data_IF_728009131955
#
_entry.id   IF_728009131955
#
_cell.length_a   1.000
_cell.length_b   1.000
_cell.length_c   1.000
_cell.angle_alpha   90.00
_cell.angle_beta   90.00
_cell.angle_gamma   90.00
#
_symmetry.space_group_name_H-M   'P 1'
#
loop_
_entity.id
_entity.type
_entity.pdbx_description
1 polymer ?
#
# COMPACT_ATOMS: atom_id res chain seq x y z
N UNK A 1 18.86 45.04 -36.61
CA UNK A 1 18.41 44.15 -35.54
C UNK A 1 18.29 42.26 -35.90
N UNK A 2 19.54 42.12 -35.94
CA UNK A 2 19.98 40.64 -35.97
C UNK A 2 20.82 39.84 -35.18
N UNK A 3 21.24 40.13 -34.15
CA UNK A 3 21.86 39.33 -33.44
C UNK A 3 21.66 38.87 -31.75
N UNK A 4 20.14 39.00 -32.24
CA UNK A 4 19.67 38.67 -30.95
C UNK A 4 18.45 37.65 -30.49
N UNK A 5 18.36 37.51 -32.22
CA UNK A 5 17.28 35.53 -32.27
C UNK A 5 18.52 34.79 -32.83
N UNK A 6 19.80 35.03 -33.26
CA UNK A 6 21.36 33.93 -33.13
C UNK A 6 21.37 33.30 -31.97
N UNK A 7 21.43 33.98 -30.95
CA UNK A 7 22.14 34.03 -30.19
C UNK A 7 21.18 33.02 -29.08
N UNK A 8 19.28 33.29 -29.21
CA UNK A 8 18.09 32.02 -28.63
C UNK A 8 18.37 31.35 -28.97
N UNK A 9 18.76 30.57 -30.27
CA UNK A 9 18.85 29.50 -31.03
C UNK A 9 20.02 28.42 -31.00
N UNK A 10 21.06 29.23 -30.56
CA UNK A 10 22.14 28.75 -30.36
C UNK A 10 22.51 27.89 -28.46
N UNK A 11 21.47 29.13 -27.59
CA UNK A 11 21.03 28.39 -25.94
C UNK A 11 20.35 27.45 -26.25
N UNK A 12 18.73 27.21 -27.39
CA UNK A 12 18.78 25.95 -27.24
C UNK A 12 19.25 24.79 -27.72
N UNK A 13 20.20 24.46 -28.58
CA UNK A 13 20.98 23.28 -28.32
C UNK A 13 22.39 22.80 -27.44
N UNK A 14 22.22 23.78 -26.67
CA UNK A 14 22.92 23.55 -25.31
C UNK A 14 22.20 22.35 -24.15
N UNK A 15 21.03 22.35 -24.31
CA UNK A 15 20.17 21.14 -23.16
C UNK A 15 20.22 20.16 -23.68
N UNK A 16 21.05 19.07 -22.91
CA UNK A 16 21.06 17.55 -22.66
C UNK A 16 19.46 17.41 -22.62
N UNK A 17 19.23 16.66 -23.79
CA UNK A 17 17.76 15.81 -24.19
C UNK A 17 18.00 14.38 -23.40
N UNK A 18 16.91 13.98 -22.64
CA UNK A 18 16.84 12.60 -22.08
C UNK A 18 16.01 11.93 -23.40
N UNK A 19 16.62 11.08 -23.95
CA UNK A 19 16.30 10.46 -25.05
C UNK A 19 15.71 9.67 -24.79
N UNK A 20 16.30 8.89 -23.55
CA UNK A 20 16.11 7.13 -23.64
C UNK A 20 14.98 7.20 -21.86
N UNK A 21 14.01 6.84 -22.21
CA UNK A 21 12.82 6.51 -21.08
C UNK A 21 13.21 4.75 -21.09
N UNK A 22 13.58 3.95 -19.95
CA UNK A 22 13.86 2.80 -19.23
C UNK A 22 12.41 2.26 -18.53
N UNK A 23 11.31 2.17 -18.88
CA UNK A 23 10.67 1.24 -18.04
C UNK A 23 10.83 -0.26 -17.66
N UNK A 24 10.89 -0.15 -16.11
CA UNK A 24 11.38 -1.57 -15.53
C UNK A 24 9.92 -2.06 -14.40
N UNK A 25 8.92 -1.29 -14.97
CA UNK A 25 7.91 -1.53 -14.42
C UNK A 25 7.04 -3.31 -14.82
N UNK A 26 6.48 -3.58 -14.00
CA UNK A 26 5.75 -5.48 -14.72
C UNK A 26 4.64 -4.69 -14.59
N UNK A 27 3.78 -5.26 -16.07
CA UNK A 27 2.87 -4.39 -16.49
C UNK A 27 1.36 -5.50 -15.60
N UNK A 28 1.73 -6.65 -15.49
CA UNK A 28 1.14 -7.61 -14.80
C UNK A 28 1.17 -7.50 -13.65
N UNK A 29 1.41 -6.35 -13.13
CA UNK A 29 1.02 -6.04 -11.52
C UNK A 29 0.14 -5.22 -11.35
N UNK A 30 -0.19 -4.76 -12.82
CA UNK A 30 -1.37 -3.74 -12.66
C UNK A 30 -2.42 -4.71 -12.37
N UNK A 31 -3.58 -3.97 -11.69
CA UNK A 31 -4.92 -5.08 -11.61
C UNK A 31 -5.74 -3.93 -11.88
N UNK A 32 -6.10 -3.97 -13.15
CA UNK A 32 -7.76 -2.51 -13.31
C UNK A 32 -8.96 -3.55 -13.70
N UNK A 33 -10.01 -2.34 -13.35
CA UNK A 33 -10.97 -3.14 -13.79
C UNK A 33 -11.60 -1.76 -14.75
N UNK A 34 -12.40 -3.04 -15.69
CA UNK A 34 -13.02 -2.76 -16.58
C UNK A 34 -12.64 -1.70 -17.81
N UNK A 35 -10.83 -1.85 -18.00
CA UNK A 35 -9.95 -1.45 -18.66
C UNK A 35 -8.91 -2.04 -18.99
N UNK A 36 -8.20 -2.33 -19.99
CA UNK A 36 -6.49 -2.61 -20.10
C UNK A 36 -5.83 -1.89 -19.83
N UNK A 37 -4.30 -1.92 -19.59
CA UNK A 37 -3.21 -1.44 -19.16
C UNK A 37 -2.96 -0.18 -20.44
N UNK A 38 -3.27 -0.32 -21.67
CA UNK A 38 -3.01 0.84 -22.57
C UNK A 38 -3.88 1.71 -22.72
N UNK A 39 -5.22 1.34 -22.23
CA UNK A 39 -6.22 2.50 -22.44
C UNK A 39 -5.77 3.54 -21.32
N UNK A 40 -5.38 2.64 -20.05
CA UNK A 40 -5.21 3.61 -18.85
C UNK A 40 -3.78 4.04 -19.01
N UNK A 41 -3.05 3.64 -19.75
CA UNK A 41 -1.99 4.71 -20.35
C UNK A 41 -2.55 5.45 -20.98
N UNK A 42 -2.97 5.36 -21.96
CA UNK A 42 -3.60 6.95 -22.35
C UNK A 42 -4.07 7.95 -22.13
N UNK A 43 -5.14 7.26 -20.42
CA UNK A 43 -5.69 8.56 -20.02
C UNK A 43 -4.59 9.21 -18.99
N UNK A 44 -3.42 8.39 -18.36
CA UNK A 44 -2.84 9.07 -17.82
C UNK A 44 -1.69 10.12 -18.52
N UNK A 45 -1.73 10.02 -19.84
CA UNK A 45 -1.30 10.88 -21.49
C UNK A 45 -1.87 12.11 -21.36
N UNK A 46 -3.14 11.40 -21.10
CA UNK A 46 -4.47 13.01 -21.62
C UNK A 46 -3.35 13.95 -20.35
N UNK A 47 -3.26 13.22 -18.79
CA UNK A 47 -3.00 14.36 -17.76
C UNK A 47 -3.87 15.26 -17.11
N UNK A 48 -5.11 15.17 -17.84
CA UNK A 48 -6.35 15.84 -17.03
C UNK A 48 -6.63 15.07 -15.63
N UNK A 49 -7.01 16.08 -14.40
CA UNK A 49 -7.48 15.11 -12.94
C UNK A 49 -8.61 14.05 -13.83
N UNK A 50 -9.60 14.30 -14.30
CA UNK A 50 -10.69 13.40 -14.66
C UNK A 50 -10.57 12.48 -15.46
N UNK A 51 -9.42 12.77 -16.16
CA UNK A 51 -9.12 11.47 -17.16
C UNK A 51 -8.33 10.34 -16.18
N UNK A 52 -7.40 10.39 -15.79
CA UNK A 52 -6.57 9.52 -14.71
C UNK A 52 -7.66 8.94 -13.61
N UNK A 53 -8.82 10.15 -13.12
CA UNK A 53 -9.45 9.81 -11.67
C UNK A 53 -10.58 8.39 -12.17
N UNK A 54 -10.34 8.66 -13.47
CA UNK A 54 -11.46 7.12 -14.40
C UNK A 54 -10.50 5.90 -14.07
N UNK A 55 -9.29 5.72 -13.91
CA UNK A 55 -8.60 4.24 -13.83
C UNK A 55 -9.25 3.86 -12.33
N UNK A 56 -9.61 2.80 -12.44
CA UNK A 56 -9.75 2.37 -10.89
C UNK A 56 -9.39 0.89 -10.68
N UNK A 57 -8.64 0.49 -9.43
CA UNK A 57 -7.69 -0.54 -9.46
C UNK A 57 -6.37 -0.35 -8.76
N UNK A 58 -5.60 -1.04 -8.69
CA UNK A 58 -4.09 -1.09 -8.33
C UNK A 58 -3.34 -0.48 -9.63
N UNK A 59 -2.23 0.23 -9.40
CA UNK A 59 -1.90 0.30 -10.86
C UNK A 59 -0.54 1.33 -10.76
N UNK A 60 0.73 1.06 -11.45
CA UNK A 60 1.85 2.39 -11.80
C UNK A 60 2.06 2.61 -13.12
N UNK A 61 1.67 3.33 -13.65
CA UNK A 61 1.75 3.20 -15.15
C UNK A 61 2.69 4.70 -15.70
N UNK A 62 3.22 4.44 -16.34
CA UNK A 62 4.49 5.63 -17.24
C UNK A 62 3.49 5.76 -18.88
N UNK A 63 3.20 6.98 -18.92
CA UNK A 63 3.26 7.05 -20.33
C UNK A 63 3.89 8.09 -21.20
N UNK A 64 4.52 8.26 -22.35
CA UNK A 64 5.28 8.97 -23.39
C UNK A 64 4.82 9.49 -24.05
N UNK A 65 4.86 10.88 -24.46
CA UNK A 65 4.67 11.79 -25.71
C UNK A 65 5.91 11.93 -26.57
N UNK A 66 6.57 12.52 -27.50
CA UNK A 66 7.43 13.23 -28.10
C UNK A 66 8.13 13.60 -26.46
N UNK A 67 8.57 14.80 -25.90
CA UNK A 67 9.71 15.29 -25.26
C UNK A 67 8.68 15.04 -23.76
N UNK A 68 7.55 14.65 -23.54
CA UNK A 68 6.78 14.86 -22.04
C UNK A 68 6.58 13.26 -22.24
N UNK A 69 6.97 13.01 -20.25
CA UNK A 69 6.67 11.51 -19.75
C UNK A 69 5.60 12.03 -18.68
N UNK A 70 4.70 11.21 -18.44
CA UNK A 70 3.26 11.27 -17.32
C UNK A 70 3.36 10.05 -16.38
N UNK A 71 3.62 10.23 -15.52
CA UNK A 71 3.82 9.13 -14.13
C UNK A 71 2.79 8.97 -13.00
N UNK A 72 1.69 8.10 -12.88
CA UNK A 72 0.67 8.17 -12.23
C UNK A 72 0.48 6.82 -11.57
N UNK A 73 0.32 6.73 -10.12
CA UNK A 73 -0.08 5.20 -9.64
C UNK A 73 -1.16 5.59 -8.32
N UNK A 74 -1.91 4.14 -8.64
CA UNK A 74 -2.74 4.19 -6.72
C UNK A 74 -1.91 3.89 -5.41
N UNK A 75 -2.57 4.42 -4.38
CA UNK A 75 -2.09 4.19 -3.12
C UNK A 75 -0.78 3.15 -2.76
N UNK A 76 -1.18 1.91 -3.23
CA UNK A 76 -0.50 0.21 -2.92
C UNK A 76 0.61 0.21 -3.83
N UNK A 77 0.65 0.76 -4.93
CA UNK A 77 1.40 0.33 -5.91
C UNK A 77 2.76 1.65 -6.00
N UNK A 78 3.88 1.11 -5.66
CA UNK A 78 5.19 2.20 -5.41
C UNK A 78 5.26 2.62 -7.30
N UNK A 79 6.01 3.52 -7.58
CA UNK A 79 6.42 3.80 -8.59
C UNK A 79 7.83 4.90 -9.16
N UNK A 80 8.43 4.34 -8.59
CA UNK A 80 9.61 5.25 -8.85
C UNK A 80 10.72 5.67 -10.09
N UNK A 81 11.58 6.80 -9.99
CA UNK A 81 12.60 7.05 -11.09
C UNK A 81 13.24 7.45 -10.59
N UNK A 82 14.50 7.31 -11.73
CA UNK A 82 16.04 8.30 -11.56
C UNK A 82 16.72 8.38 -13.04
N UNK A 83 17.65 10.04 -12.70
CA UNK A 83 17.71 10.66 -13.83
C UNK A 83 19.63 9.84 -13.86
N UNK A 84 19.49 8.88 -14.71
CA UNK A 84 21.20 9.07 -14.88
C UNK A 84 21.87 9.70 -15.69
N UNK A 85 23.09 10.03 -15.80
CA UNK A 85 24.02 10.85 -15.99
C UNK A 85 24.81 9.99 -17.28
N UNK A 86 24.57 10.09 -18.82
CA UNK A 86 25.29 9.52 -20.23
C UNK A 86 26.27 10.18 -20.84
N UNK A 87 26.91 9.70 -21.07
CA UNK A 87 28.19 10.35 -22.26
C UNK A 87 27.28 10.95 -23.40
N UNK A 88 25.99 9.83 -24.16
CA UNK A 88 24.94 10.10 -25.22
C UNK A 88 23.95 10.14 -24.78
N UNK A 89 23.92 11.26 -23.87
CA UNK A 89 22.49 11.62 -23.62
C UNK A 89 21.93 10.93 -22.01
N UNK A 90 21.17 11.73 -21.10
CA UNK A 90 20.67 11.49 -20.03
C UNK A 90 19.39 10.59 -20.12
N UNK A 91 19.36 9.12 -19.28
CA UNK A 91 18.44 8.25 -18.80
C UNK A 91 17.50 8.21 -17.85
N UNK A 92 16.52 8.34 -18.43
CA UNK A 92 14.87 8.58 -17.14
C UNK A 92 14.75 6.83 -16.99
N UNK A 93 14.94 6.20 -15.60
CA UNK A 93 14.76 5.05 -15.01
C UNK A 93 13.59 4.83 -14.67
N UNK A 94 12.28 4.15 -14.54
CA UNK A 94 11.56 3.94 -13.98
C UNK A 94 11.53 2.70 -13.41
N UNK A 95 10.81 2.56 -12.36
CA UNK A 95 10.67 1.51 -11.57
C UNK A 95 9.54 0.74 -10.35
N UNK A 96 9.00 0.04 -10.00
CA UNK A 96 8.24 -0.05 -9.11
C UNK A 96 9.39 -0.45 -7.35
N UNK A 97 10.62 -1.29 -8.14
CA UNK A 97 11.65 -0.98 -7.37
C UNK A 97 12.82 -0.41 -7.22
N UNK A 98 13.57 -0.22 -6.11
CA UNK A 98 15.09 0.77 -6.26
C UNK A 98 16.18 -0.25 -6.41
N UNK A 99 15.94 -1.88 -6.13
CA UNK A 99 16.88 -2.54 -6.40
C UNK A 99 17.12 -2.46 -8.19
N UNK A 100 15.88 -3.05 -8.97
CA UNK A 100 15.70 -3.31 -10.28
C UNK A 100 16.36 -1.72 -10.98
N UNK A 101 16.36 -0.50 -10.51
CA UNK A 101 16.99 0.63 -10.88
C UNK A 101 18.38 0.31 -10.49
N UNK A 102 18.77 -0.03 -9.45
CA UNK A 102 20.29 -0.29 -9.32
C UNK A 102 20.52 -1.02 -10.17
N UNK A 103 20.35 -2.41 -10.42
CA UNK A 103 20.86 -3.74 -11.38
C UNK A 103 20.85 -2.75 -12.57
N UNK A 104 20.11 -2.38 -12.83
CA UNK A 104 19.75 -1.40 -14.49
C UNK A 104 21.14 -0.48 -14.61
N UNK A 105 21.54 0.31 -13.68
CA UNK A 105 22.43 1.08 -13.81
C UNK A 105 23.73 0.12 -13.58
N UNK A 106 24.26 -1.01 -12.76
CA UNK A 106 25.14 -1.55 -12.89
C UNK A 106 25.26 -2.36 -14.14
N UNK A 107 24.55 -3.12 -14.80
CA UNK A 107 24.35 -3.24 -16.25
C UNK A 107 24.90 -2.36 -17.40
N UNK A 108 24.62 -1.22 -16.94
CA UNK A 108 25.33 0.06 -17.94
C UNK A 108 26.46 0.45 -17.89
N UNK A 109 27.39 -0.14 -16.50
CA UNK A 109 28.28 0.67 -15.79
C UNK A 109 28.27 2.01 -15.32
N UNK A 110 27.04 2.12 -14.38
CA UNK A 110 26.69 3.74 -13.77
C UNK A 110 26.60 3.37 -12.95
N UNK A 111 26.67 2.14 -12.08
CA UNK A 111 26.09 2.17 -10.66
C UNK A 111 27.17 3.00 -9.47
N UNK A 112 27.80 4.12 -9.88
CA UNK A 112 28.76 4.80 -9.21
C UNK A 112 27.88 5.93 -8.68
N UNK A 113 26.55 6.27 -9.88
CA UNK A 113 25.85 7.71 -9.70
C UNK A 113 24.57 6.97 -8.97
N UNK A 114 24.58 5.86 -7.99
CA UNK A 114 23.68 5.55 -8.07
C UNK A 114 23.59 6.33 -5.97
N UNK A 115 22.01 6.20 -5.72
CA UNK A 115 22.35 6.75 -4.06
C UNK A 115 20.90 6.42 -3.70
N UNK A 116 20.43 5.32 -2.76
CA UNK A 116 19.18 5.37 -2.61
C UNK A 116 18.64 6.65 -2.57
N UNK A 117 18.99 7.81 -1.96
CA UNK A 117 18.36 8.95 -1.82
C UNK A 117 17.69 10.19 -3.46
N UNK A 118 18.68 9.84 -3.84
CA UNK A 118 18.43 9.94 -5.22
C UNK A 118 17.50 9.46 -6.23
N UNK A 119 16.82 8.56 -6.01
CA UNK A 119 15.35 7.92 -6.12
C UNK A 119 13.98 8.63 -5.73
N UNK A 120 13.59 9.38 -6.76
CA UNK A 120 12.34 9.37 -6.77
C UNK A 120 11.30 8.74 -6.37
N UNK A 121 9.99 9.36 -5.82
CA UNK A 121 8.79 8.73 -5.48
C UNK A 121 7.61 9.33 -6.35
N UNK A 122 6.85 8.69 -7.02
CA UNK A 122 5.34 9.42 -7.71
C UNK A 122 4.61 9.23 -6.62
N UNK A 123 4.06 10.19 -5.84
CA UNK A 123 3.36 10.41 -4.72
C UNK A 123 2.21 9.40 -5.32
N UNK A 124 1.52 8.95 -4.21
CA UNK A 124 0.07 8.09 -4.54
C UNK A 124 -1.35 9.45 -5.07
N UNK A 125 -1.71 9.12 -5.91
CA UNK A 125 -3.39 9.87 -5.86
C UNK A 125 -2.52 11.11 -6.89
N UNK A 126 -0.93 11.03 -7.78
CA UNK A 126 -0.97 11.96 -8.56
C UNK A 126 -0.71 11.24 -9.90
N UNK A 127 -1.07 12.73 -11.02
CA UNK A 127 0.12 12.44 -11.94
C UNK A 127 1.38 13.09 -11.78
N UNK A 128 2.42 13.21 -12.23
CA UNK A 128 4.01 13.47 -12.20
C UNK A 128 3.67 13.96 -13.23
N UNK A 129 4.18 14.83 -14.44
CA UNK A 129 5.18 15.42 -15.57
C UNK A 129 6.06 15.63 -15.42
N UNK A 130 6.68 15.15 -16.48
CA UNK A 130 8.47 15.22 -16.23
C UNK A 130 8.63 16.18 -17.95
N UNK A 131 9.29 16.97 -17.93
CA UNK A 131 9.40 17.50 -19.44
C UNK A 131 10.92 16.59 -19.78
N UNK A 132 11.56 15.93 -21.06
CA UNK A 132 12.75 15.56 -21.15
C UNK A 132 14.14 16.45 -21.60
N UNK A 133 14.28 17.19 -20.51
CA UNK A 133 15.29 17.72 -20.87
C UNK A 133 16.69 17.46 -19.86
N UNK A 134 17.62 17.03 -19.80
CA UNK A 134 18.12 16.55 -18.94
C UNK A 134 19.31 17.78 -18.58
N UNK A 135 19.80 18.95 -18.04
CA UNK A 135 19.98 20.16 -17.79
C UNK A 135 19.26 21.10 -18.04
N UNK A 136 19.19 22.09 -17.09
CA UNK A 136 19.02 21.22 -15.80
C UNK A 136 18.16 20.35 -15.69
N UNK A 137 18.29 19.55 -14.51
CA UNK A 137 17.74 18.57 -14.27
C UNK A 137 15.90 19.31 -14.38
N UNK A 138 14.78 18.16 -15.00
CA UNK A 138 13.51 18.24 -15.55
C UNK A 138 13.06 18.46 -13.80
N UNK A 139 12.43 19.90 -13.25
CA UNK A 139 11.40 20.16 -12.63
C UNK A 139 10.27 19.47 -13.18
N UNK A 140 9.52 18.49 -11.68
CA UNK A 140 8.57 17.63 -12.18
C UNK A 140 7.05 18.88 -11.83
N UNK A 141 6.33 18.24 -12.59
CA UNK A 141 5.37 19.01 -12.31
C UNK A 141 3.53 17.75 -11.77
N UNK A 142 3.41 18.45 -10.65
CA UNK A 142 2.70 17.42 -9.68
C UNK A 142 1.46 17.69 -10.01
N UNK A 143 -0.06 16.89 -10.25
CA UNK A 143 -1.30 17.19 -10.35
C UNK A 143 -2.19 16.00 -9.41
N UNK A 144 -3.00 16.26 -8.31
CA UNK A 144 -3.30 15.77 -7.66
C UNK A 144 -4.64 14.99 -8.23
N UNK A 145 -5.45 13.81 -8.83
CA UNK A 145 -6.26 13.56 -9.29
C UNK A 145 -7.42 12.80 -8.31
N UNK A 146 -6.66 12.92 -7.31
CA UNK A 146 -7.55 12.29 -6.15
C UNK A 146 -7.75 12.95 -4.90
N UNK A 147 -8.93 13.37 -4.55
CA UNK A 147 -9.06 14.12 -3.20
C UNK A 147 -9.96 14.25 -2.76
N UNK A 148 -10.58 13.31 -1.33
CA UNK A 148 -11.74 12.87 -0.91
C UNK A 148 -12.03 14.39 0.07
N UNK A 149 -13.39 14.61 0.09
CA UNK A 149 -13.98 15.19 0.83
C UNK A 149 -14.67 15.01 2.20
N UNK A 150 -14.08 15.89 3.22
CA UNK A 150 -14.01 15.79 4.41
C UNK A 150 -15.67 15.82 5.53
N UNK A 151 -15.41 14.86 6.36
CA UNK A 151 -16.71 15.51 6.97
C UNK A 151 -18.36 15.51 6.42
N UNK A 152 -18.63 14.68 4.70
CA UNK A 152 -19.84 14.67 4.30
C UNK A 152 -20.98 13.88 4.90
N UNK A 153 -20.64 13.04 6.02
CA UNK A 153 -21.37 11.93 6.24
C UNK A 153 -22.41 12.57 7.60
N UNK A 154 -23.68 12.29 7.58
CA UNK A 154 -24.15 12.70 9.22
C UNK A 154 -23.74 11.90 10.16
N UNK A 155 -23.58 12.59 11.54
CA UNK A 155 -23.47 12.12 12.57
C UNK A 155 -23.98 11.29 12.88
N UNK A 156 -24.25 9.64 12.24
CA UNK A 156 -24.84 8.31 12.80
C UNK A 156 -24.30 7.21 12.27
N UNK A 157 -23.69 6.34 13.63
CA UNK A 157 -23.17 5.55 13.15
C UNK A 157 -23.55 4.40 12.40
N UNK A 158 -24.97 4.18 12.50
CA UNK A 158 -25.68 2.76 11.66
C UNK A 158 -25.54 3.37 10.31
N UNK A 159 -25.48 4.92 9.43
CA UNK A 159 -25.10 5.35 8.36
C UNK A 159 -23.72 4.85 8.15
N UNK A 160 -22.84 5.75 8.85
CA UNK A 160 -21.44 5.54 8.84
C UNK A 160 -20.97 4.50 8.38
N UNK A 161 -21.34 3.27 9.69
CA UNK A 161 -20.64 2.03 9.25
C UNK A 161 -21.49 1.52 8.03
N UNK A 162 -22.66 1.53 7.49
CA UNK A 162 -23.66 1.17 5.95
C UNK A 162 -22.52 1.34 5.24
N UNK A 163 -22.08 2.45 5.18
CA UNK A 163 -21.93 3.37 4.06
C UNK A 163 -20.31 2.99 3.72
N UNK A 164 -19.45 3.00 4.87
CA UNK A 164 -18.07 2.47 5.01
C UNK A 164 -17.98 1.05 4.39
N UNK A 165 -18.59 0.07 5.41
CA UNK A 165 -18.67 -1.42 4.99
C UNK A 165 -19.20 -1.63 3.30
N UNK A 166 -20.49 -1.12 2.80
CA UNK A 166 -20.53 -0.82 1.67
C UNK A 166 -19.86 -0.55 0.18
N UNK A 167 -18.88 0.57 0.31
CA UNK A 167 -17.64 0.54 0.10
C UNK A 167 -16.60 -0.67 -0.22
N UNK A 168 -16.49 -0.62 1.29
CA UNK A 168 -15.71 -2.19 1.34
C UNK A 168 -16.10 -3.60 0.52
N UNK A 169 -17.35 -3.45 0.34
CA UNK A 169 -17.97 -4.62 -0.26
C UNK A 169 -17.71 -4.39 -2.13
N UNK A 170 -18.01 -3.01 -2.24
CA UNK A 170 -18.21 -3.20 -3.57
C UNK A 170 -16.87 -3.25 -4.31
N UNK A 171 -15.29 -2.80 -3.53
CA UNK A 171 -14.16 -2.84 -4.10
C UNK A 171 -13.62 -4.62 -3.84
N UNK A 172 -14.27 -5.21 -2.81
CA UNK A 172 -13.95 -6.82 -3.01
C UNK A 172 -15.04 -7.46 -4.01
N UNK A 173 -16.17 -6.58 -4.41
CA UNK A 173 -16.65 -7.40 -5.25
C UNK A 173 -16.08 -7.46 -6.85
N UNK A 174 -15.59 -5.68 -6.86
CA UNK A 174 -15.03 -5.90 -8.23
C UNK A 174 -13.59 -6.87 -8.51
N UNK A 175 -12.93 -6.52 -7.23
CA UNK A 175 -11.77 -7.66 -7.53
C UNK A 175 -11.89 -8.97 -7.50
N UNK A 176 -13.12 -9.60 -6.91
CA UNK A 176 -13.60 -11.07 -6.83
C UNK A 176 -14.27 -11.60 -8.56
N UNK A 177 -14.67 -10.46 -9.05
CA UNK A 177 -15.02 -10.53 -10.44
C UNK A 177 -14.06 -10.67 -11.48
N UNK A 178 -12.83 -9.66 -11.15
CA UNK A 178 -11.07 -9.78 -12.47
C UNK A 178 -10.86 -11.24 -11.90
N UNK A 179 -11.17 -11.94 -11.05
CA UNK A 179 -10.10 -13.45 -10.60
C UNK A 179 -11.06 -13.94 -11.62
N UNK A 180 -9.84 -15.46 -12.46
CA UNK A 180 -10.55 -16.63 -12.32
C UNK A 180 -11.60 -17.53 -11.78
N UNK A 181 -12.68 -18.05 -12.02
CA UNK A 181 -13.71 -18.31 -10.78
C UNK A 181 -13.18 -19.63 -10.41
N UNK A 182 -12.56 -20.12 -11.04
CA UNK A 182 -11.38 -21.54 -10.05
C UNK A 182 -10.92 -21.06 -9.16
N UNK A 183 -9.99 -19.79 -8.75
CA UNK A 183 -8.99 -19.73 -7.60
C UNK A 183 -9.11 -19.56 -6.71
N UNK A 184 -8.56 -19.94 -5.65
CA UNK A 184 -8.61 -19.88 -4.60
C UNK A 184 -8.12 -18.39 -3.50
N UNK A 185 -8.95 -17.78 -3.21
CA UNK A 185 -8.60 -16.76 -1.88
C UNK A 185 -9.02 -16.99 -0.88
N UNK A 186 -7.50 -16.25 -0.28
CA UNK A 186 -6.77 -16.08 1.02
C UNK A 186 -6.58 -14.82 1.76
N UNK A 187 -7.34 -15.30 2.89
CA UNK A 187 -7.04 -13.90 3.78
C UNK A 187 -6.58 -14.09 4.93
N UNK A 188 -5.54 -12.69 4.98
CA UNK A 188 -4.59 -12.71 5.90
C UNK A 188 -5.11 -12.47 7.08
N UNK A 189 -5.23 -13.03 8.24
CA UNK A 189 -6.43 -13.18 8.66
C UNK A 189 -5.77 -13.11 11.11
N UNK A 190 -5.98 -12.34 11.40
CA UNK A 190 -5.42 -11.92 12.82
C UNK A 190 -7.01 -12.17 14.20
N UNK A 191 -8.15 -12.42 13.54
CA UNK A 191 -9.23 -11.84 14.14
C UNK A 191 -9.20 -10.53 14.68
N UNK A 192 -8.62 -9.76 14.33
CA UNK A 192 -8.90 -8.68 14.68
C UNK A 192 -9.70 -7.87 13.67
N UNK A 193 -10.08 -6.52 14.08
CA UNK A 193 -11.05 -5.66 13.25
C UNK A 193 -10.60 -5.74 11.80
N UNK A 194 -9.84 -5.72 11.00
CA UNK A 194 -10.08 -5.07 9.64
C UNK A 194 -10.00 -6.58 9.13
N UNK A 195 -8.79 -7.52 9.60
CA UNK A 195 -9.29 -8.98 8.96
C UNK A 195 -10.09 -9.15 8.95
N UNK A 196 -11.14 -9.14 10.07
CA UNK A 196 -12.20 -9.86 10.55
C UNK A 196 -13.40 -9.47 9.68
N UNK A 197 -13.65 -7.79 9.50
CA UNK A 197 -14.57 -7.52 8.50
C UNK A 197 -14.23 -7.95 7.15
N UNK A 198 -12.46 -7.73 6.44
CA UNK A 198 -12.39 -8.28 5.37
C UNK A 198 -13.15 -9.88 5.01
N UNK A 199 -12.59 -10.43 6.26
CA UNK A 199 -12.69 -12.23 5.80
C UNK A 199 -14.33 -11.73 5.68
N UNK A 200 -15.31 -11.72 6.65
CA UNK A 200 -16.83 -11.74 6.63
C UNK A 200 -17.33 -10.95 5.53
N UNK A 201 -16.77 -9.82 5.01
CA UNK A 201 -17.21 -9.17 3.93
C UNK A 201 -16.88 -10.18 2.26
N UNK A 202 -15.78 -10.52 2.43
CA UNK A 202 -15.26 -11.43 1.48
C UNK A 202 -16.14 -12.73 1.01
N UNK A 203 -16.61 -13.07 2.52
CA UNK A 203 -17.73 -14.12 2.26
C UNK A 203 -18.75 -14.23 2.37
N UNK A 204 -19.45 -12.46 2.71
CA UNK A 204 -21.04 -12.05 1.88
C UNK A 204 -21.20 -11.94 0.27
N UNK A 205 -19.56 -11.24 0.20
CA UNK A 205 -19.39 -11.17 -1.31
C UNK A 205 -19.29 -12.57 -2.22
N UNK A 206 -18.65 -13.31 -1.71
CA UNK A 206 -18.96 -14.19 -2.78
C UNK A 206 -19.74 -15.38 -2.39
N UNK A 207 -20.90 -15.40 -1.48
CA UNK A 207 -21.86 -15.61 -1.34
C UNK A 207 -23.05 -15.19 -2.03
N UNK A 208 -22.80 -14.18 -2.46
CA UNK A 208 -24.09 -12.67 -3.57
C UNK A 208 -23.62 -13.09 -4.80
N UNK A 209 -22.40 -12.88 -4.96
CA UNK A 209 -22.36 -13.41 -6.21
C UNK A 209 -22.39 -15.36 -6.80
N UNK A 210 -22.95 -15.65 -5.57
CA UNK A 210 -23.02 -16.94 -5.85
C UNK A 210 -21.50 -17.85 -6.14
N UNK A 211 -20.38 -17.95 -5.60
CA UNK A 211 -19.00 -18.18 -6.07
C UNK A 211 -19.20 -19.55 -4.47
N UNK A 212 -18.42 -20.02 -5.16
CA UNK A 212 -17.89 -21.66 -4.07
C UNK A 212 -16.97 -21.05 -3.01
N UNK A 213 -18.18 -21.27 -1.78
CA UNK A 213 -17.54 -20.44 -0.43
C UNK A 213 -15.88 -21.87 -0.58
N UNK A 214 -15.85 -22.31 -0.57
CA UNK A 214 -15.04 -23.84 -0.81
C UNK A 214 -13.67 -23.12 -1.43
N UNK A 215 -13.28 -22.08 -2.09
CA UNK A 215 -12.64 -21.52 -2.83
C UNK A 215 -11.62 -20.50 -1.02
N UNK A 216 -12.42 -20.20 -0.44
CA UNK A 216 -12.04 -18.96 0.41
C UNK A 216 -11.14 -19.77 1.66
N UNK A 217 -10.05 -19.38 2.14
CA UNK A 217 -9.25 -19.71 3.42
C UNK A 217 -9.04 -18.31 4.24
N UNK A 218 -9.26 -18.38 5.58
CA UNK A 218 -8.64 -17.48 6.62
C UNK A 218 -7.29 -18.20 7.15
N UNK A 219 -6.21 -17.49 6.84
CA UNK A 219 -4.96 -18.05 6.99
C UNK A 219 -4.35 -17.26 8.12
N UNK A 220 -3.84 -17.97 9.41
CA UNK A 220 -3.26 -17.07 10.44
C UNK A 220 -1.94 -18.04 10.73
N UNK A 221 -1.06 -16.65 11.16
CA UNK A 221 0.46 -17.10 11.68
C UNK A 221 0.51 -17.76 12.83
N UNK A 222 1.15 -18.69 12.98
CA UNK A 222 1.35 -19.65 14.21
C UNK A 222 2.73 -19.62 14.60
N UNK A 223 3.61 -18.84 15.20
CA UNK A 223 5.04 -19.15 15.08
C UNK A 223 5.30 -19.78 16.85
N UNK A 224 3.72 -20.31 17.29
CA UNK A 224 3.91 -20.97 18.87
C UNK A 224 3.66 -20.50 20.26
N UNK A 225 3.90 -19.15 20.21
CA UNK A 225 3.58 -18.59 21.29
C UNK A 225 2.93 -17.06 21.19
N UNK A 226 2.18 -16.74 20.01
CA UNK A 226 1.35 -15.50 19.59
C UNK A 226 0.16 -15.97 20.27
N UNK A 227 -0.85 -14.91 20.70
CA UNK A 227 -2.21 -14.58 20.82
C UNK A 227 -3.33 -14.95 19.63
N UNK A 228 -2.87 -14.76 18.28
CA UNK A 228 -3.87 -14.18 17.09
C UNK A 228 -4.23 -15.61 16.59
N UNK A 229 -3.73 -17.25 16.76
CA UNK A 229 -4.60 -18.43 16.61
C UNK A 229 -5.56 -18.30 17.05
N UNK A 230 -5.40 -18.12 18.45
CA UNK A 230 -6.34 -18.31 19.51
C UNK A 230 -7.75 -17.31 19.63
N UNK A 231 -7.49 -16.14 18.99
CA UNK A 231 -7.82 -15.14 19.13
C UNK A 231 -8.97 -15.11 17.51
N UNK A 232 -8.43 -15.85 16.96
CA UNK A 232 -8.96 -16.32 15.20
C UNK A 232 -10.14 -17.29 15.16
N UNK A 233 -9.69 -18.21 16.03
CA UNK A 233 -10.88 -19.01 16.71
C UNK A 233 -12.11 -18.32 17.68
N UNK A 234 -11.74 -18.04 18.54
CA UNK A 234 -12.93 -16.80 19.39
C UNK A 234 -13.57 -15.94 18.21
N UNK A 235 -12.76 -15.88 17.18
CA UNK A 235 -13.85 -15.04 16.36
C UNK A 235 -14.62 -15.26 15.66
N UNK A 236 -14.10 -17.15 15.01
CA UNK A 236 -15.01 -18.02 13.60
C UNK A 236 -15.68 -18.67 14.38
N UNK A 237 -15.61 -19.16 15.92
CA UNK A 237 -16.61 -20.19 16.03
C UNK A 237 -17.64 -19.41 16.57
N UNK A 238 -18.06 -18.43 16.98
CA UNK A 238 -19.83 -18.15 17.42
C UNK A 238 -19.94 -17.76 16.19
N UNK A 239 -19.78 -17.46 15.05
CA UNK A 239 -20.29 -17.31 13.40
C UNK A 239 -20.37 -19.01 12.94
N UNK A 240 -19.97 -20.07 13.39
CA UNK A 240 -20.45 -21.29 12.73
C UNK A 240 -18.91 -21.48 11.45
N UNK A 241 -18.07 -20.66 11.67
CA UNK A 241 -17.25 -20.12 10.18
C UNK A 241 -15.88 -20.95 10.64
N UNK A 242 -15.45 -21.56 11.44
CA UNK A 242 -13.97 -22.32 11.86
C UNK A 242 -13.91 -22.90 10.52
N UNK A 243 -14.07 -23.98 9.92
CA UNK A 243 -14.09 -24.57 8.65
C UNK A 243 -13.26 -23.39 8.04
N UNK A 244 -13.12 -22.40 7.84
CA UNK A 244 -12.36 -21.64 7.17
C UNK A 244 -11.08 -21.55 7.31
N UNK A 245 -10.73 -21.68 9.14
CA UNK A 245 -9.52 -21.17 9.32
C UNK A 245 -8.15 -22.23 9.19
N UNK A 246 -7.31 -21.74 9.19
CA UNK A 246 -5.50 -22.29 8.49
C UNK A 246 -4.82 -21.64 9.36
N UNK A 247 -4.28 -22.46 9.90
CA UNK A 247 -3.03 -22.21 10.66
C UNK A 247 -2.17 -22.04 10.04
N UNK A 248 -1.13 -21.30 9.41
CA UNK A 248 0.10 -22.03 8.84
C UNK A 248 1.21 -21.26 9.91
N UNK A 249 2.36 -23.08 10.59
CA UNK A 249 2.86 -23.15 11.73
C UNK A 249 4.04 -22.25 10.73
N UNK A 250 5.21 -21.69 11.73
CA UNK A 250 5.94 -21.11 11.03
C UNK A 250 7.49 -21.48 12.02
N UNK A 251 8.90 -21.56 11.70
CA UNK A 251 9.85 -21.54 12.62
C UNK A 251 9.98 -19.81 12.61
N UNK A 252 10.12 -19.84 14.07
CA UNK A 252 10.55 -18.10 14.18
C UNK A 252 11.94 -17.87 14.51
N UNK A 253 12.95 -18.81 14.27
CA UNK A 253 14.31 -18.63 14.13
C UNK A 253 14.67 -18.95 13.27
N UNK A 254 13.70 -18.56 11.70
CA UNK A 254 13.95 -18.09 10.37
C UNK A 254 13.57 -16.60 10.33
N UNK A 255 13.45 -16.24 10.88
CA UNK A 255 12.48 -14.40 11.01
C UNK A 255 14.16 -13.81 10.56
N UNK A 256 13.96 -13.61 9.39
CA UNK A 256 15.13 -12.52 9.09
C UNK A 256 15.26 -11.31 8.14
N UNK A 257 15.50 -10.41 9.38
CA UNK A 257 15.18 -8.78 9.27
C UNK A 257 15.98 -8.32 7.81
N UNK A 258 16.97 -8.96 7.32
CA UNK A 258 17.82 -8.18 6.19
C UNK A 258 17.15 -8.98 4.45
N UNK A 259 16.57 -10.17 4.64
CA UNK A 259 15.16 -10.20 3.52
C UNK A 259 14.58 -9.48 3.58
N UNK A 260 14.21 -9.18 4.84
CA UNK A 260 12.89 -7.72 5.18
C UNK A 260 13.16 -6.96 4.41
N UNK A 261 14.60 -6.18 4.70
CA UNK A 261 14.95 -5.10 4.47
C UNK A 261 14.92 -4.81 3.35
N UNK A 262 15.62 -6.19 2.07
CA UNK A 262 15.37 -6.14 0.95
C UNK A 262 14.26 -6.51 0.06
N UNK A 263 13.25 -7.05 0.73
CA UNK A 263 11.86 -7.30 -0.12
C UNK A 263 11.32 -5.52 -0.38
N UNK A 264 10.85 -5.14 1.64
CA UNK A 264 10.28 -3.63 1.45
C UNK A 264 11.11 -2.56 1.02
N UNK A 265 12.16 -2.65 1.13
CA UNK A 265 13.50 -1.56 0.67
C UNK A 265 13.33 -0.54 1.31
N UNK A 266 12.83 -0.68 2.88
CA UNK A 266 12.91 0.39 3.92
C UNK A 266 13.69 -0.19 5.22
N UNK A 267 14.00 0.70 5.97
CA UNK A 267 14.71 0.71 7.18
C UNK A 267 14.06 0.53 8.57
N UNK A 268 12.63 1.16 8.44
CA UNK A 268 11.57 1.25 9.66
C UNK A 268 11.71 0.40 9.81
N UNK A 269 11.93 0.35 11.64
CA UNK A 269 11.81 -0.84 12.38
C UNK A 269 10.35 -1.02 12.38
N UNK A 270 9.35 -0.68 12.35
CA UNK A 270 8.13 -0.72 12.83
C UNK A 270 7.63 -1.74 11.27
N UNK A 271 8.17 -1.11 10.10
CA UNK A 271 7.41 -1.70 8.70
C UNK A 271 8.05 -2.90 8.67
N UNK A 272 9.68 -3.07 9.62
CA UNK A 272 10.28 -4.52 9.25
C UNK A 272 9.46 -5.27 10.08
N UNK A 273 9.49 -4.98 11.42
CA UNK A 273 9.04 -5.61 12.27
C UNK A 273 7.55 -6.79 11.63
N UNK A 274 6.22 -5.69 11.45
CA UNK A 274 5.27 -6.19 10.05
C UNK A 274 5.57 -7.28 9.01
N UNK A 275 6.40 -6.31 8.24
CA UNK A 275 7.11 -7.00 7.07
C UNK A 275 7.52 -8.68 7.17
N UNK A 276 8.25 -8.91 7.86
CA UNK A 276 9.02 -9.73 8.71
C UNK A 276 7.80 -11.37 9.22
N UNK A 277 6.44 -10.86 9.63
CA UNK A 277 5.57 -11.46 9.91
C UNK A 277 4.68 -11.88 8.81
N UNK A 278 4.34 -10.60 7.89
CA UNK A 278 4.48 -11.37 6.32
C UNK A 278 4.85 -12.09 5.56
N UNK A 279 5.87 -11.61 5.49
CA UNK A 279 6.40 -12.79 4.86
C UNK A 279 6.47 -14.13 5.42
N UNK A 280 6.30 -14.32 6.47
CA UNK A 280 6.55 -15.20 7.19
C UNK A 280 5.16 -16.45 6.69
N UNK A 281 4.02 -15.53 6.65
CA UNK A 281 2.87 -16.21 6.31
C UNK A 281 2.85 -16.79 5.00
N UNK A 282 3.06 -15.57 3.85
CA UNK A 282 3.53 -15.59 2.92
C UNK A 282 3.98 -17.29 2.55
N UNK A 283 5.85 -17.08 3.15
CA UNK A 283 6.25 -18.71 2.99
C UNK A 283 5.56 -19.39 3.33
N UNK A 284 4.76 -19.47 4.44
CA UNK A 284 4.11 -20.77 4.88
C UNK A 284 3.30 -21.28 4.27
N UNK A 285 2.19 -20.48 3.51
CA UNK A 285 0.89 -20.25 2.46
C UNK A 285 1.87 -21.10 1.07
N UNK A 286 3.14 -20.35 0.78
CA UNK A 286 3.18 -21.40 -0.38
C UNK A 286 4.25 -22.70 -0.17
N UNK A 287 4.36 -22.80 0.78
CA UNK A 287 5.34 -24.03 1.16
C UNK A 287 4.09 -25.18 1.34
N UNK A 288 2.76 -24.62 2.34
CA UNK A 288 1.48 -25.86 2.00
C UNK A 288 0.76 -25.81 0.93
N UNK A 289 0.61 -24.59 -0.33
CA UNK A 289 -0.18 -24.65 -1.27
C UNK A 289 0.59 -23.86 -2.06
N UNK A 290 1.50 -24.61 -3.46
CA UNK A 290 2.05 -24.11 -4.42
C UNK A 290 1.72 -23.64 -5.48
N UNK A 291 0.47 -23.76 -5.48
CA UNK A 291 -0.15 -23.21 -6.74
C UNK A 291 -1.59 -21.90 -6.42
N UNK A 292 -1.46 -21.84 -4.86
CA UNK A 292 -1.89 -20.44 -4.17
C UNK A 292 -1.38 -19.14 -4.87
N UNK A 293 -2.51 -18.14 -5.48
CA UNK A 293 -2.11 -17.26 -6.04
C UNK A 293 -2.50 -16.00 -5.24
N UNK A 294 -3.84 -15.84 -4.80
CA UNK A 294 -4.56 -14.45 -4.84
C UNK A 294 -4.96 -14.37 -2.94
N UNK A 295 -3.88 -13.57 -2.15
CA UNK A 295 -4.30 -12.87 -1.15
C UNK A 295 -4.81 -11.79 -0.98
N UNK A 296 -5.84 -11.32 0.30
CA UNK A 296 -6.21 -10.45 0.66
C UNK A 296 -6.37 -9.97 2.07
N UNK A 297 -5.97 -8.74 2.04
CA UNK A 297 -5.61 -8.29 3.99
C UNK A 297 -6.67 -6.97 4.31
N UNK A 298 -6.47 -6.83 5.73
CA UNK A 298 -6.84 -5.25 6.12
C UNK A 298 -6.08 -4.14 6.20
N UNK A 299 -5.16 -4.15 5.45
CA UNK A 299 -4.10 -3.24 5.56
C UNK A 299 -4.86 -2.09 4.72
N UNK A 300 -4.60 -0.64 5.52
CA UNK A 300 -5.14 0.34 5.67
C UNK A 300 -6.71 0.79 6.46
N UNK A 301 -7.26 -0.60 7.03
CA UNK A 301 -8.19 -0.04 7.63
C UNK A 301 -7.22 0.81 9.32
N UNK A 302 -6.77 1.08 9.89
CA UNK A 302 -6.50 1.73 11.03
C UNK A 302 -5.85 3.27 10.55
N UNK A 303 -5.51 3.13 8.83
CA UNK A 303 -5.43 4.76 8.81
C UNK A 303 -6.99 5.38 8.21
N UNK A 304 -7.37 4.66 7.77
CA UNK A 304 -8.79 4.92 7.48
C UNK A 304 -9.14 5.32 8.25
N UNK A 305 -9.75 4.82 9.75
CA UNK A 305 -10.29 5.44 10.70
C UNK A 305 -9.69 5.93 11.97
N UNK A 306 -8.17 6.02 11.34
CA UNK A 306 -7.53 7.14 12.08
C UNK A 306 -6.83 6.58 13.62
N UNK A 307 -7.02 5.66 13.71
CA UNK A 307 -6.92 4.21 15.08
C UNK A 307 -5.07 4.13 15.25
N UNK A 308 -4.36 5.18 15.26
CA UNK A 308 -3.09 5.58 15.30
C UNK A 308 -2.55 5.99 16.91
N UNK A 309 -1.66 5.40 17.49
CA UNK A 309 -1.60 5.66 19.01
C UNK A 309 -0.76 7.22 18.48
N UNK A 310 -1.30 8.17 19.18
CA UNK A 310 -1.21 9.38 19.29
C UNK A 310 -0.26 9.49 20.24
N UNK A 311 -0.72 9.38 21.42
CA UNK A 311 0.62 9.23 22.79
C UNK A 311 1.81 8.86 22.41
N UNK A 312 2.08 7.42 21.35
CA UNK A 312 3.10 7.15 20.86
C UNK A 312 4.11 8.03 19.98
N UNK A 313 3.39 9.47 19.72
CA UNK A 313 4.10 10.24 18.32
C UNK A 313 3.74 11.46 19.05
N UNK A 314 5.27 12.49 19.88
CA UNK A 314 5.11 13.31 20.06
C UNK A 314 4.60 14.46 19.57
N UNK A 315 4.87 14.25 17.87
CA UNK A 315 4.71 15.27 17.05
C UNK A 315 3.59 15.30 16.22
N UNK A 316 2.12 14.58 16.95
CA UNK A 316 1.03 14.30 16.82
C UNK A 316 0.22 14.79 18.13
N UNK A 317 -1.04 15.24 17.52
CA UNK A 317 -2.19 15.59 18.22
C UNK A 317 -2.95 15.67 17.71
N UNK A 318 -4.16 15.22 18.45
CA UNK A 318 -5.75 14.80 17.69
C UNK A 318 -6.25 15.57 16.72
N UNK A 319 -5.62 16.69 16.91
CA UNK A 319 -6.07 18.27 15.78
C UNK A 319 -5.66 17.73 14.80
N UNK A 320 -4.34 17.24 14.16
CA UNK A 320 -3.43 17.04 13.48
C UNK A 320 -4.12 16.22 12.96
N UNK A 321 -4.30 14.84 13.55
CA UNK A 321 -4.80 13.52 12.90
C UNK A 321 -6.42 13.98 12.34
N UNK A 322 -7.21 14.55 12.58
CA UNK A 322 -8.94 14.86 12.64
C UNK A 322 -8.55 15.76 11.05
N UNK A 323 -8.04 16.61 11.30
CA UNK A 323 -7.76 18.21 10.61
C UNK A 323 -7.21 17.15 9.32
N UNK A 324 -5.80 16.64 9.11
CA UNK A 324 -5.48 16.44 8.08
C UNK A 324 -6.12 15.07 7.03
N UNK A 325 -6.74 14.95 5.88
CA UNK A 325 -7.09 14.01 5.44
C UNK A 325 -5.67 13.33 4.55
N UNK A 326 -6.40 11.89 4.76
CA UNK A 326 -5.11 11.40 4.32
C UNK A 326 -3.78 11.13 4.60
N UNK A 327 -3.64 11.47 6.29
CA UNK A 327 -2.48 11.68 6.84
C UNK A 327 -1.71 10.57 7.09
N UNK A 328 -2.13 9.37 7.29
CA UNK A 328 -1.35 8.70 7.08
C UNK A 328 -1.76 7.22 6.00
N UNK A 329 -2.40 7.22 5.36
CA UNK A 329 -2.50 6.39 3.85
C UNK A 329 -1.29 7.18 3.69
N UNK A 330 -1.02 8.55 2.95
CA UNK A 330 0.18 8.53 1.89
C UNK A 330 1.13 8.79 2.79
N UNK A 331 1.46 8.65 4.36
CA UNK A 331 2.47 8.82 4.79
C UNK A 331 2.70 10.22 4.71
N UNK A 332 2.29 11.48 4.51
CA UNK A 332 2.28 12.35 4.63
C UNK A 332 2.42 13.38 6.10
N UNK A 333 2.98 14.28 6.37
CA UNK A 333 2.78 15.32 7.47
C UNK A 333 3.84 14.98 8.40
N UNK A 334 4.19 14.09 9.31
CA UNK A 334 4.52 14.24 10.57
C UNK A 334 5.91 13.48 10.41
N UNK A 335 7.49 14.04 10.53
CA UNK A 335 8.63 13.32 10.16
C UNK A 335 9.01 12.05 10.87
N UNK A 336 8.30 11.29 12.11
CA UNK A 336 8.36 10.46 12.26
C UNK A 336 7.56 9.29 11.43
N UNK A 337 6.30 9.52 10.75
CA UNK A 337 5.52 8.63 9.80
C UNK A 337 6.02 9.33 8.66
N UNK A 338 6.85 9.97 7.83
CA UNK A 338 7.49 9.71 6.83
C UNK A 338 8.18 8.71 6.52
N UNK A 339 8.39 8.16 6.06
CA UNK A 339 9.16 6.81 5.45
C UNK A 339 10.33 7.34 5.12
N UNK A 340 11.24 6.73 5.32
CA UNK A 340 13.02 6.86 4.81
C UNK A 340 13.67 7.67 3.85
N UNK A 341 14.24 7.74 3.72
CA UNK A 341 15.38 8.26 2.66
C UNK A 341 14.75 8.32 1.15
N UNK A 342 13.82 7.08 0.85
CA UNK A 342 13.58 6.94 -0.32
C UNK A 342 12.20 7.11 -0.84
N UNK A 343 12.04 7.97 0.26
CA UNK A 343 10.30 8.16 -0.36
C UNK A 343 10.43 9.97 -0.15
N UNK A 344 10.00 10.38 -1.59
CA UNK A 344 9.30 11.86 -1.55
C UNK A 344 7.98 11.94 -1.32
N UNK A 345 7.16 10.58 -0.83
CA UNK A 345 5.73 10.38 -1.29
C UNK A 345 5.16 9.50 -0.69
N UNK A 346 6.02 9.22 0.91
CA UNK A 346 5.21 7.68 1.35
C UNK A 346 5.29 6.54 0.80
N UNK A 347 5.41 5.44 1.27
CA UNK A 347 4.72 3.85 0.79
C UNK A 347 3.97 4.10 1.97
N UNK A 348 3.14 3.52 1.40
CA UNK A 348 1.52 3.00 2.18
C UNK A 348 1.93 1.69 3.30
N UNK A 349 1.58 1.07 4.14
CA UNK A 349 1.38 0.27 4.70
C UNK A 349 1.25 -1.00 3.89
N UNK A 350 0.42 -0.93 2.86
CA UNK A 350 -0.25 -2.12 2.01
C UNK A 350 1.03 -2.45 1.26
N UNK A 351 1.63 -1.54 0.82
CA UNK A 351 3.35 -1.91 0.03
C UNK A 351 3.97 -3.18 0.63
N UNK A 352 4.19 -2.66 2.61
CA UNK A 352 5.01 -3.09 2.94
C UNK A 352 4.80 -4.07 3.73
N UNK A 353 3.32 -4.48 3.71
CA UNK A 353 3.02 -5.39 4.56
C UNK A 353 2.27 -6.78 3.39
N UNK A 354 1.73 -6.43 2.32
CA UNK A 354 0.94 -7.25 1.60
C UNK A 354 1.73 -7.19 0.13
N UNK A 355 1.94 -5.95 -0.49
CA UNK A 355 2.40 -6.34 -1.95
C UNK A 355 3.95 -6.65 -1.87
N UNK A 356 4.29 -6.30 -1.33
CA UNK A 356 5.95 -6.42 -1.17
C UNK A 356 6.07 -8.18 -1.12
N UNK A 357 5.60 -8.21 0.28
CA UNK A 357 5.65 -9.68 0.89
C UNK A 357 4.75 -10.60 0.05
N UNK A 358 3.65 -10.40 -0.35
CA UNK A 358 2.86 -11.43 -1.38
C UNK A 358 3.92 -11.79 -2.36
N UNK A 359 4.08 -10.72 -3.18
CA UNK A 359 4.82 -10.74 -4.30
C UNK A 359 6.44 -11.34 -4.29
N UNK A 360 6.64 -11.53 -3.18
CA UNK A 360 8.20 -12.29 -2.72
C UNK A 360 7.69 -13.93 -3.21
N UNK A 361 6.92 -14.26 -2.38
CA UNK A 361 6.38 -15.46 -2.83
C UNK A 361 5.36 -16.00 -4.40
N UNK A 362 5.38 -14.84 -5.09
CA UNK A 362 4.88 -15.25 -6.28
C UNK A 362 3.10 -14.97 -6.41
N UNK A 363 2.61 -14.46 -4.93
CA UNK A 363 1.21 -14.09 -4.58
C UNK A 363 0.92 -12.70 -5.48
N UNK A 364 -0.58 -12.48 -5.61
CA UNK A 364 -1.13 -11.40 -6.58
C UNK A 364 -2.05 -10.70 -4.63
N UNK A 365 -1.44 -9.91 -4.02
CA UNK A 365 -1.90 -9.28 -2.57
C UNK A 365 -2.82 -8.05 -3.00
N UNK A 366 -3.48 -8.31 -2.01
CA UNK A 366 -4.76 -6.89 -2.54
C UNK A 366 -5.21 -6.13 -0.86
N UNK A 367 -5.32 -4.87 -0.61
CA UNK A 367 -6.01 -4.10 0.35
C UNK A 367 -6.63 -3.45 0.08
N UNK A 368 -8.44 -4.20 0.38
CA UNK A 368 -9.32 -3.29 -0.50
C UNK A 368 -9.80 -1.89 0.57
N UNK A 369 -9.25 -1.87 1.64
CA UNK A 369 -8.94 -0.26 2.60
C UNK A 369 -7.94 0.72 1.93
N UNK A 370 -7.36 0.19 1.00
CA UNK A 370 -6.26 1.61 0.36
C UNK A 370 -6.96 1.42 -0.78
N UNK A 371 -8.30 1.32 -1.69
CA UNK A 371 -8.75 1.89 -2.26
C UNK A 371 -9.37 2.90 -2.64
N UNK A 372 -9.75 3.99 -3.71
CA UNK A 372 -10.08 5.20 -3.45
C UNK A 372 -11.51 5.58 -2.78
N UNK A 373 -12.21 4.26 -3.42
CA UNK A 373 -13.70 4.25 -2.73
C UNK A 373 -14.05 4.30 -1.06
N UNK A 374 -13.15 3.57 -0.76
CA UNK A 374 -13.52 3.22 0.95
C UNK A 374 -12.48 4.60 1.13
N UNK A 375 -11.75 4.77 0.75
CA UNK A 375 -10.77 6.00 1.03
C UNK A 375 -11.95 7.43 1.51
N UNK A 376 -12.30 7.34 0.51
CA UNK A 376 -13.67 8.53 0.49
C UNK A 376 -14.66 9.01 1.24
N UNK A 377 -15.19 7.56 1.45
CA UNK A 377 -16.10 7.28 2.36
C UNK A 377 -15.97 7.49 3.70
N UNK A 378 -14.37 6.69 4.15
CA UNK A 378 -13.76 7.02 5.58
C UNK A 378 -13.10 8.58 5.74
N UNK A 379 -13.05 9.33 4.68
CA UNK A 379 -12.69 10.90 4.75
C UNK A 379 -13.91 11.52 4.79
N UNK A 380 -15.16 11.08 4.17
CA UNK A 380 -16.29 11.11 4.54
C UNK A 380 -16.89 11.83 6.00
N UNK A 381 -16.44 10.69 7.11
CA UNK A 381 -16.60 10.67 8.56
C UNK A 381 -16.13 11.99 8.95
N UNK A 382 -17.61 12.21 9.43
CA UNK A 382 -17.62 13.66 10.48
C UNK A 382 -16.27 13.46 12.12
N UNK A 383 -15.64 13.10 11.64
CA UNK A 383 -14.78 12.84 13.03
C UNK A 383 -14.65 13.80 13.99
N UNK A 384 -14.51 15.00 13.76
CA UNK A 384 -14.56 16.19 14.53
C UNK A 384 -15.88 16.41 15.37
N UNK A 385 -17.17 16.23 15.02
CA UNK A 385 -18.25 16.01 15.40
C UNK A 385 -18.77 14.64 16.27
N UNK A 386 -17.88 13.52 16.02
CA UNK A 386 -17.75 12.66 16.63
C UNK A 386 -17.04 12.12 17.82
N UNK A 387 -15.84 12.73 17.95
CA UNK A 387 -15.09 12.50 18.67
C UNK A 387 -15.17 13.90 19.89
N UNK A 388 -15.23 15.17 19.20
CA UNK A 388 -14.84 16.57 20.10
C UNK A 388 -13.36 16.79 20.22
N UNK A 389 -12.85 16.39 19.82
CA UNK A 389 -11.22 15.87 19.95
C UNK A 389 -10.79 15.06 20.86
N UNK A 390 -11.47 14.08 21.84
CA UNK A 390 -11.22 12.98 22.69
C UNK A 390 -10.72 11.77 22.24
N UNK A 391 -9.66 11.75 22.78
CA UNK A 391 -8.88 10.61 21.91
C UNK A 391 -9.33 8.83 22.11
N UNK A 392 -9.84 8.79 23.31
CA UNK A 392 -10.28 7.79 23.83
C UNK A 392 -11.61 7.40 22.49
N UNK A 393 -12.07 8.18 22.50
CA UNK A 393 -13.46 8.18 21.55
C UNK A 393 -12.86 7.81 20.15
N UNK A 394 -12.24 8.73 19.68
CA UNK A 394 -11.38 8.42 18.63
C UNK A 394 -11.20 7.00 18.42
N UNK A 395 -10.80 6.13 19.30
CA UNK A 395 -9.61 4.54 19.31
C UNK A 395 -11.29 4.13 19.46
N UNK A 396 -12.35 4.11 20.16
CA UNK A 396 -13.15 3.56 20.11
C UNK A 396 -14.56 3.31 19.23
N UNK A 397 -14.25 4.28 18.27
CA UNK A 397 -14.96 4.64 16.97
C UNK A 397 -14.55 3.64 15.87
N UNK A 398 -13.47 3.70 15.77
CA UNK A 398 -13.28 2.38 14.84
C UNK A 398 -13.79 0.93 14.97
N UNK A 399 -14.19 0.58 16.28
CA UNK A 399 -14.78 -0.57 16.53
C UNK A 399 -16.41 -0.45 16.17
N UNK A 400 -17.10 0.33 16.54
CA UNK A 400 -18.36 0.71 16.40
C UNK A 400 -18.89 1.03 15.19
N UNK A 401 -17.98 1.64 14.29
CA UNK A 401 -18.28 1.98 12.81
C UNK A 401 -18.56 0.75 12.03
N UNK A 402 -16.97 -0.01 12.50
CA UNK A 402 -16.79 -1.42 11.08
C UNK A 402 -18.08 -2.67 11.90
N UNK A 403 -18.03 -2.39 13.23
CA UNK A 403 -18.98 -3.90 13.57
C UNK A 403 -20.43 -3.63 13.26
N UNK A 404 -20.99 -2.27 13.69
CA UNK A 404 -22.21 -2.01 13.24
C UNK A 404 -22.59 -2.26 11.37
N UNK A 405 -21.34 -1.53 10.70
CA UNK A 405 -21.18 -1.77 8.98
C UNK A 405 -21.43 -3.23 8.64
N UNK A 406 -20.66 -3.96 9.09
CA UNK A 406 -20.45 -5.30 8.95
C UNK A 406 -21.88 -6.12 9.25
N UNK A 407 -22.37 -5.97 10.35
CA UNK A 407 -24.04 -6.14 10.78
C UNK A 407 -24.71 -5.94 9.54
N UNK A 408 -24.74 -4.85 9.61
CA UNK A 408 -25.70 -4.12 8.31
C UNK A 408 -25.77 -4.54 6.81
N UNK A 409 -24.74 -5.22 6.51
CA UNK A 409 -23.88 -5.56 4.95
C UNK A 409 -23.82 -6.74 5.34
N UNK A 410 -23.82 -7.61 6.04
CA UNK A 410 -23.73 -9.32 5.86
C UNK A 410 -24.82 -9.65 6.90
N UNK A 411 -25.00 -8.98 7.59
CA UNK A 411 -26.53 -9.85 8.65
C UNK A 411 -25.04 -10.71 9.72
N UNK A 412 -23.82 -10.72 9.72
CA UNK A 412 -23.34 -11.24 10.54
C UNK A 412 -22.59 -10.35 11.97
N UNK A 413 -22.79 -11.03 13.13
CA UNK A 413 -22.41 -9.59 14.62
C UNK A 413 -21.32 -10.04 14.40
N UNK A 414 -20.30 -9.36 14.11
CA UNK A 414 -18.90 -9.41 14.05
C UNK A 414 -18.51 -9.08 16.09
N UNK A 415 -17.69 -10.37 15.95
CA UNK A 415 -16.34 -9.92 17.18
C UNK A 415 -16.09 -8.74 17.19
N UNK A 416 -15.82 -8.08 18.63
CA UNK A 416 -14.94 -6.88 18.50
C UNK A 416 -13.75 -7.20 19.72
N UNK A 417 -12.38 -7.48 19.70
CA UNK A 417 -11.71 -7.70 20.64
C UNK A 417 -10.63 -6.29 20.70
N UNK A 418 -10.22 -6.24 22.32
CA UNK A 418 -9.08 -5.11 22.18
C UNK A 418 -8.30 -5.16 21.06
N UNK A 419 -7.73 -4.07 20.82
CA UNK A 419 -6.57 -3.59 19.51
C UNK A 419 -5.61 -4.30 20.34
N UNK A 420 -4.78 -5.08 19.17
CA UNK A 420 -3.06 -5.53 19.38
C UNK A 420 -2.81 -5.36 17.95
N UNK A 421 -1.37 -5.07 18.13
CA UNK A 421 -0.29 -4.77 17.08
C UNK A 421 -0.44 -5.94 16.20
N UNK A 422 0.22 -6.37 15.16
CA UNK A 422 -0.32 -7.42 14.16
C UNK A 422 0.95 -8.33 14.70
N UNK A 423 2.52 -7.52 14.78
CA UNK A 423 3.49 -7.97 15.08
C UNK A 423 3.96 -8.76 16.25
N UNK A 424 2.70 -8.49 17.42
CA UNK A 424 3.31 -8.86 18.35
C UNK A 424 1.85 -10.26 18.41
N UNK A 425 0.89 -10.43 17.42
CA UNK A 425 0.07 -11.28 17.49
C UNK A 425 0.60 -13.25 17.12
N UNK A 426 1.72 -12.93 16.51
CA UNK A 426 1.86 -14.40 15.80
C UNK A 426 3.57 -14.87 17.26
N UNK A 427 3.82 -13.53 17.88
CA UNK A 427 5.05 -13.64 18.36
C UNK A 427 4.87 -12.86 19.55
N UNK A 428 5.02 -12.96 20.90
CA UNK A 428 5.23 -12.70 22.12
C UNK A 428 6.09 -11.66 21.98
N UNK A 429 5.75 -10.19 22.47
CA UNK A 429 6.47 -8.95 22.46
C UNK A 429 8.29 -9.10 22.98
N UNK A 430 8.46 -9.63 23.78
CA UNK A 430 9.60 -10.11 24.23
C UNK A 430 10.50 -10.82 23.29
N UNK A 431 9.76 -11.81 22.99
CA UNK A 431 10.67 -12.67 21.60
C UNK A 431 10.65 -12.17 20.67
N UNK A 432 9.90 -11.29 20.24
CA UNK A 432 10.28 -10.71 19.04
C UNK A 432 11.34 -9.77 18.89
N UNK A 433 11.15 -9.02 20.16
CA UNK A 433 12.43 -7.83 20.38
C UNK A 433 14.08 -8.61 20.71
N UNK A 434 14.02 -10.05 21.04
CA UNK A 434 15.16 -10.54 20.68
C UNK A 434 15.36 -10.67 19.43
N UNK A 435 15.22 -11.12 18.59
CA UNK A 435 15.14 -11.35 16.93
C UNK A 435 15.26 -10.54 16.01
N UNK A 436 14.43 -9.42 16.36
CA UNK A 436 13.77 -7.83 15.81
C UNK A 436 14.67 -6.95 16.63
N UNK A 437 15.45 -6.37 16.95
CA UNK A 437 15.77 -5.06 17.76
C UNK A 437 15.36 -4.23 16.78
N UNK A 438 14.68 -3.17 18.20
CA UNK A 438 14.33 -2.01 17.28
C UNK A 438 15.46 -0.87 17.30
N UNK A 439 16.29 -1.14 16.26
CA UNK A 439 17.72 -0.17 16.00
C UNK A 439 17.45 0.24 14.62
N UNK A 440 16.79 1.43 14.54
CA UNK A 440 17.09 2.10 12.70
C UNK A 440 18.02 1.97 12.48
N UNK A 441 18.98 2.91 12.93
CA UNK A 441 20.53 2.86 12.43
C UNK A 441 21.34 1.67 12.03
N UNK A 442 21.13 0.20 12.67
CA UNK A 442 21.68 -0.44 12.02
C UNK A 442 20.92 -0.81 11.18
N UNK A 443 19.53 -0.93 10.80
CA UNK A 443 18.96 -1.24 9.82
C UNK A 443 19.05 -0.70 8.37
N UNK A 444 19.11 0.85 8.31
CA UNK A 444 19.23 1.67 7.95
C UNK A 444 20.84 1.46 6.99
N UNK A 445 21.94 0.83 8.04
CA UNK A 445 23.08 0.41 7.51
C UNK A 445 22.83 -0.77 6.33
N UNK A 446 22.21 -1.19 7.10
CA UNK A 446 21.69 -2.84 5.95
C UNK A 446 21.31 -2.73 4.91
N UNK A 447 20.43 -1.87 4.97
CA UNK A 447 19.34 -0.91 3.70
C UNK A 447 20.77 -0.58 2.95
N UNK A 448 21.69 0.26 3.15
CA UNK A 448 22.38 0.95 2.26
C UNK A 448 23.75 0.45 1.98
N UNK A 449 24.01 -0.89 2.47
CA UNK A 449 24.77 -2.33 2.12
C UNK A 449 24.29 -2.29 1.11
N UNK A 450 23.23 -2.89 0.69
CA UNK A 450 22.38 -3.60 -0.25
C UNK A 450 22.86 -3.20 -1.55
N UNK A 451 23.24 -1.73 -1.89
CA UNK A 451 23.94 -0.68 -3.21
C UNK A 451 25.25 -0.53 -3.19
N UNK A 452 26.06 -1.05 -2.37
CA UNK A 452 27.33 -0.44 -2.10
C UNK A 452 28.04 -1.74 -3.21
#
# INVERSE_FOLDING_TARGET
>A
MDKASESNAMLIDVYEQIERVIDLTDPAQNHLYGMDTEEAKRLVLEGSVESVNRIRGSFALLAKRGRTVRMARSLDRPLRYFLAKRKEGPALIVSDRIDSIYNWLKTEGLQEQFRPNYTRMVPAHYVVELQLVGCPDPDPVYQRFFTPTPGTLPNDLDVIGRAYISALADEIAQWLRSIPEDEPIGVGFSGGIDSGSVFLVTYHVMRKLGMRLSRLKAFVLDLGNGPDLHQACEFLEPLGLSLFLEAIEGDASALDASETIRVIEDYKPLDIESATMALALAKGIRARYPDWRYLIDGDGGDENLKDYPIEANPELTIRSVINNPMLYQEGWGVGKIKHSLTYSGGLSRSYVRTYATARRYGFSGFSPYTMPGVIAVAEAIPFIELTNYDVERLYALKGEVVSRGVESVTGLKMPVFSKRRFQHGALSEDSLRQRLPYREAEYRNRFLSLYE
#
